data_IF_359289034490
#
_entry.id   IF_359289034490
#
_cell.length_a   1.000
_cell.length_b   1.000
_cell.length_c   1.000
_cell.angle_alpha   90.00
_cell.angle_beta   90.00
_cell.angle_gamma   90.00
#
_symmetry.space_group_name_H-M   'P 1'
#
loop_
_entity.id
_entity.type
_entity.pdbx_description
1 polymer ?
#
# COMPACT_ATOMS: atom_id res chain seq x y z
N UNK A 1 0.05 -9.27 3.56
CA UNK A 1 0.80 -8.97 2.77
C UNK A 1 2.25 -9.09 3.60
N UNK A 2 3.53 -8.96 2.82
CA UNK A 2 4.83 -8.70 3.58
C UNK A 2 5.98 -8.12 2.90
N UNK A 3 6.08 -7.12 3.57
CA UNK A 3 7.18 -6.05 2.86
C UNK A 3 8.67 -6.62 3.63
N UNK A 4 10.04 -6.32 2.94
CA UNK A 4 11.18 -6.04 2.64
C UNK A 4 11.29 -5.44 3.92
N UNK A 5 12.35 -5.54 4.24
CA UNK A 5 13.22 -5.05 4.98
C UNK A 5 13.83 -3.27 4.18
N UNK A 6 13.51 -2.00 5.19
CA UNK A 6 13.79 -0.71 4.51
C UNK A 6 14.66 0.49 5.35
N UNK A 7 14.82 1.61 4.49
CA UNK A 7 15.49 2.51 5.59
C UNK A 7 16.92 1.71 5.66
N UNK A 8 17.74 1.09 4.83
CA UNK A 8 19.01 1.02 5.43
C UNK A 8 19.03 -0.58 6.56
N UNK A 9 18.03 -1.19 6.30
CA UNK A 9 17.88 -2.21 7.51
C UNK A 9 17.13 -1.90 8.39
N UNK A 10 16.95 -0.58 9.00
CA UNK A 10 16.79 -0.29 9.94
C UNK A 10 14.90 -0.16 10.33
N UNK A 11 14.25 0.04 9.35
CA UNK A 11 13.09 -1.01 9.23
C UNK A 11 13.21 -2.21 8.94
N UNK A 12 13.47 -3.11 10.03
CA UNK A 12 13.02 -4.74 9.60
C UNK A 12 11.79 -5.45 8.68
N UNK A 13 11.79 -6.45 8.26
CA UNK A 13 10.50 -6.81 7.25
C UNK A 13 9.34 -6.51 8.63
N UNK A 14 8.19 -6.18 7.75
CA UNK A 14 7.03 -6.46 8.73
C UNK A 14 5.67 -7.01 7.39
N UNK A 15 5.05 -7.93 8.32
CA UNK A 15 3.67 -8.54 7.96
C UNK A 15 2.37 -8.00 8.36
N UNK A 16 1.34 -8.27 7.74
CA UNK A 16 -0.02 -7.11 7.81
C UNK A 16 -0.76 -8.00 7.18
N UNK A 17 -2.01 -8.05 8.02
CA UNK A 17 -3.37 -8.79 8.10
C UNK A 17 -4.35 -7.72 7.89
N UNK A 18 -5.09 -7.42 6.76
CA UNK A 18 -5.76 -6.76 6.03
C UNK A 18 -7.21 -7.40 5.71
N UNK A 19 -8.52 -6.60 5.83
CA UNK A 19 -9.63 -7.14 4.81
C UNK A 19 -9.51 -5.56 3.94
N UNK A 20 -9.68 -6.45 2.81
CA UNK A 20 -9.72 -5.41 1.04
C UNK A 20 -11.53 -5.51 0.85
N UNK A 21 -11.75 -4.57 1.01
CA UNK A 21 -13.11 -4.47 0.32
C UNK A 21 -13.34 -3.69 -1.48
N UNK A 22 -12.97 -4.23 -2.65
CA UNK A 22 -13.05 -4.14 -4.24
C UNK A 22 -14.24 -3.29 -4.61
N UNK A 23 -14.49 -2.04 -4.55
CA UNK A 23 -15.84 -1.39 -5.48
C UNK A 23 -15.74 -1.10 -6.40
N UNK A 24 -16.49 -1.05 -6.87
CA UNK A 24 -16.84 0.00 -8.16
C UNK A 24 -17.73 0.93 -8.35
N UNK A 25 -17.42 2.10 -9.02
CA UNK A 25 -18.40 2.98 -9.10
C UNK A 25 -18.98 3.42 -10.17
N UNK A 26 -20.19 3.98 -9.86
CA UNK A 26 -21.62 4.65 -11.43
C UNK A 26 -20.37 5.10 -12.65
N UNK A 27 -19.19 5.82 -12.16
CA UNK A 27 -18.27 7.14 -12.92
C UNK A 27 -17.50 5.62 -13.51
N UNK A 28 -17.54 4.56 -12.88
CA UNK A 28 -16.19 3.92 -13.54
C UNK A 28 -15.03 3.28 -12.92
N UNK A 29 -15.10 4.81 -11.77
CA UNK A 29 -14.31 4.32 -10.63
C UNK A 29 -14.26 2.97 -10.16
N UNK A 30 -12.82 2.44 -9.78
CA UNK A 30 -12.65 1.56 -9.08
C UNK A 30 -11.79 1.34 -7.85
N UNK A 31 -12.23 1.86 -6.65
CA UNK A 31 -11.46 1.59 -5.32
C UNK A 31 -11.09 0.31 -4.73
N UNK A 32 -9.50 0.02 -4.11
CA UNK A 32 -9.83 -1.04 -3.02
C UNK A 32 -9.67 -0.27 -1.43
N UNK A 33 -10.42 -0.94 -0.68
CA UNK A 33 -10.52 -0.39 0.84
C UNK A 33 -10.01 -1.15 1.85
N UNK A 34 -8.91 -0.98 2.42
CA UNK A 34 -7.86 -1.90 3.11
C UNK A 34 -8.16 -1.42 4.68
N UNK A 35 -8.36 -2.56 5.34
CA UNK A 35 -7.95 -2.06 6.97
C UNK A 35 -7.23 -3.28 8.02
N UNK A 36 -6.99 -3.26 9.16
CA UNK A 36 -6.24 -3.92 9.48
C UNK A 36 -7.19 -4.81 10.58
N UNK A 37 -6.91 -6.36 10.47
CA UNK A 37 -7.93 -7.14 11.04
C UNK A 37 -7.11 -8.24 11.74
N UNK A 38 -7.73 -8.91 12.93
CA UNK A 38 -7.01 -10.29 13.15
C UNK A 38 -7.17 -11.63 12.45
N UNK A 39 -6.75 -12.11 11.87
CA UNK A 39 -7.17 -13.49 11.79
C UNK A 39 -6.83 -14.82 12.38
N UNK A 40 -7.55 -15.39 12.64
CA UNK A 40 -6.55 -16.58 13.66
C UNK A 40 -6.04 -17.52 13.22
N UNK A 41 -5.91 -17.43 11.60
CA UNK A 41 -5.24 -18.60 10.69
C UNK A 41 -4.15 -18.02 10.40
N UNK A 42 -3.67 -16.43 10.91
CA UNK A 42 -2.45 -15.81 10.60
C UNK A 42 -2.11 -14.91 11.89
N UNK A 43 -1.47 -15.45 12.63
CA UNK A 43 -1.19 -15.07 14.03
C UNK A 43 0.21 -14.30 13.36
N UNK A 44 0.65 -13.73 14.15
CA UNK A 44 1.69 -13.26 14.09
C UNK A 44 3.12 -14.03 13.63
N UNK A 45 4.44 -13.76 12.55
CA UNK A 45 4.78 -14.48 12.96
C UNK A 45 6.69 -14.24 12.91
N UNK A 46 7.39 -15.03 13.58
CA UNK A 46 8.75 -14.83 14.18
C UNK A 46 9.57 -14.20 12.83
N UNK A 47 10.38 -13.35 12.79
CA UNK A 47 11.56 -11.95 11.97
C UNK A 47 10.08 -11.25 11.34
N UNK A 48 9.36 -11.03 11.35
CA UNK A 48 8.29 -10.16 11.13
C UNK A 48 7.44 -9.22 12.77
N UNK A 49 7.75 -7.90 12.26
CA UNK A 49 7.19 -6.72 13.16
C UNK A 49 5.53 -6.72 12.44
N UNK A 50 5.02 -7.25 12.98
CA UNK A 50 3.35 -7.09 12.57
C UNK A 50 2.99 -5.33 12.57
N UNK A 51 2.65 -4.79 11.10
CA UNK A 51 2.15 -3.69 11.13
C UNK A 51 1.14 -3.42 11.03
N UNK A 52 0.33 -2.75 10.90
CA UNK A 52 -1.54 -2.28 11.11
C UNK A 52 -1.47 -1.02 10.01
N UNK A 53 -2.62 -1.39 9.03
CA UNK A 53 -3.00 -0.22 8.66
C UNK A 53 -4.21 -0.03 8.91
N UNK A 54 -4.45 1.41 9.43
CA UNK A 54 -5.58 2.21 9.46
C UNK A 54 -6.33 1.82 7.94
N UNK A 55 -7.72 3.08 7.87
CA UNK A 55 -8.51 2.77 6.30
C UNK A 55 -7.75 3.46 5.48
N UNK A 56 -6.97 2.86 5.06
CA UNK A 56 -6.16 3.10 3.32
C UNK A 56 -6.72 2.47 1.99
N UNK A 57 -6.49 2.70 1.12
CA UNK A 57 -5.96 1.71 -0.12
C UNK A 57 -5.59 3.10 -1.47
N UNK A 58 -6.96 2.18 -2.80
CA UNK A 58 -6.25 3.03 -3.76
C UNK A 58 -7.66 3.10 -4.32
N UNK A 59 -7.59 4.45 -5.79
CA UNK A 59 -8.88 4.64 -6.17
C UNK A 59 -8.18 4.55 -7.57
N UNK A 60 -8.60 3.65 -8.74
CA UNK A 60 -8.21 4.08 -10.19
C UNK A 60 -9.88 4.95 -10.65
N UNK A 61 -9.45 6.26 -11.36
CA UNK A 61 -10.68 7.14 -11.57
C UNK A 61 -10.57 7.40 -13.03
N UNK A 62 -10.75 6.68 -13.75
CA UNK A 62 -11.05 7.34 -15.31
C UNK A 62 -10.79 8.71 -15.70
N UNK A 63 -10.13 8.85 -16.73
CA UNK A 63 -9.94 10.74 -17.08
C UNK A 63 -10.88 10.98 -18.38
N UNK A 64 -11.51 11.81 -18.32
CA UNK A 64 -12.96 12.09 -19.32
C UNK A 64 -11.53 12.36 -20.58
N UNK A 65 -12.15 11.85 -21.49
CA UNK A 65 -11.87 11.99 -23.17
C UNK A 65 -10.43 11.02 -23.11
N UNK A 66 -10.26 10.37 -22.33
CA UNK A 66 -8.54 9.57 -22.28
C UNK A 66 -8.72 8.22 -22.04
N UNK A 67 -9.27 7.50 -22.58
CA UNK A 67 -9.88 6.21 -22.27
C UNK A 67 -8.70 5.13 -21.95
N UNK A 68 -7.18 5.79 -22.80
CA UNK A 68 -5.62 5.13 -22.10
C UNK A 68 -5.20 5.38 -21.33
N UNK A 69 -5.96 6.31 -19.90
CA UNK A 69 -4.90 7.44 -18.69
C UNK A 69 -6.63 6.35 -17.83
N UNK A 70 -5.69 6.67 -16.67
CA UNK A 70 -6.25 6.39 -15.36
C UNK A 70 -5.84 7.72 -14.15
N UNK A 71 -6.13 8.30 -13.63
CA UNK A 71 -6.14 9.25 -12.59
C UNK A 71 -6.00 7.87 -11.19
N UNK A 72 -4.42 7.78 -10.21
CA UNK A 72 -4.43 7.17 -9.01
C UNK A 72 -4.31 7.60 -7.77
N UNK A 73 -5.39 7.93 -7.17
CA UNK A 73 -5.08 8.22 -5.96
C UNK A 73 -4.28 7.18 -5.05
N UNK A 74 -4.26 7.04 -3.98
CA UNK A 74 -3.70 6.06 -3.07
C UNK A 74 -3.11 6.75 -1.41
N UNK A 75 -3.52 6.07 -0.39
CA UNK A 75 -3.86 6.51 0.61
C UNK A 75 -3.42 5.40 1.53
N UNK A 76 -1.88 5.64 2.22
CA UNK A 76 -1.32 5.58 2.93
C UNK A 76 -1.31 5.21 4.42
N UNK A 77 -1.83 4.99 4.91
CA UNK A 77 -2.13 4.98 6.71
C UNK A 77 -1.84 4.19 7.45
N UNK A 78 -0.38 3.76 7.23
CA UNK A 78 -0.04 2.28 8.00
C UNK A 78 1.02 3.11 9.22
N UNK A 79 0.59 1.94 10.40
CA UNK A 79 1.73 1.59 11.41
C UNK A 79 2.35 0.79 11.08
N UNK A 80 3.81 1.27 11.23
CA UNK A 80 4.63 -0.30 11.25
C UNK A 80 5.15 -0.87 12.18
N UNK A 81 4.60 -0.89 13.75
CA UNK A 81 4.90 -1.11 15.21
C UNK A 81 6.04 -1.11 15.11
N UNK A 82 6.47 -1.50 16.54
CA UNK A 82 8.24 -1.86 16.96
C UNK A 82 8.38 -0.67 17.46
N UNK A 83 9.53 -0.58 17.60
CA UNK A 83 10.48 0.71 18.26
C UNK A 83 11.20 1.39 17.03
N UNK A 84 10.77 2.56 16.21
CA UNK A 84 10.93 3.42 15.61
C UNK A 84 11.48 4.94 15.83
N UNK A 85 12.50 5.31 15.49
CA UNK A 85 12.49 6.53 15.60
C UNK A 85 11.50 7.86 14.31
N UNK A 86 11.07 8.35 15.05
CA UNK A 86 9.35 8.90 14.22
C UNK A 86 10.83 9.73 13.01
N UNK A 87 11.31 10.12 13.01
CA UNK A 87 11.99 10.53 11.67
C UNK A 87 12.38 10.11 10.82
N UNK A 88 12.37 8.25 11.01
CA UNK A 88 12.88 7.67 10.21
C UNK A 88 11.44 7.12 9.31
N UNK A 89 10.18 7.03 10.00
CA UNK A 89 9.29 6.64 9.21
C UNK A 89 8.36 7.82 8.77
N UNK A 90 8.84 9.38 9.16
CA UNK A 90 8.46 10.42 8.49
C UNK A 90 9.27 10.57 7.42
N UNK A 91 10.04 10.12 7.32
CA UNK A 91 11.28 9.94 5.89
C UNK A 91 10.75 8.66 4.58
N UNK A 92 10.47 7.85 5.63
CA UNK A 92 10.50 6.34 4.41
C UNK A 92 9.07 6.73 3.82
N UNK A 93 7.42 7.25 4.68
CA UNK A 93 6.41 6.76 3.78
C UNK A 93 6.32 8.37 2.54
N UNK A 94 7.18 9.10 2.43
CA UNK A 94 6.87 9.66 1.29
C UNK A 94 7.52 9.03 0.18
N UNK A 95 8.84 8.46 0.40
CA UNK A 95 9.67 7.76 -0.51
C UNK A 95 9.07 6.83 -1.04
N UNK A 96 8.45 5.57 0.20
CA UNK A 96 7.93 4.66 -0.19
C UNK A 96 6.67 4.69 -1.40
N UNK A 97 6.08 5.93 -0.98
CA UNK A 97 5.10 6.16 -2.15
C UNK A 97 5.52 6.68 -3.05
N UNK A 98 6.05 7.97 -3.53
CA UNK A 98 7.16 7.98 -4.98
C UNK A 98 7.71 6.67 -6.05
N UNK A 99 8.59 5.20 -4.67
CA UNK A 99 8.91 4.50 -5.42
C UNK A 99 7.39 3.62 -5.97
N UNK A 100 6.36 3.93 -4.75
CA UNK A 100 5.42 2.64 -5.73
C UNK A 100 4.49 3.42 -6.86
N UNK A 101 4.49 4.73 -7.18
CA UNK A 101 4.20 5.10 -8.35
C UNK A 101 5.26 5.19 -9.55
N UNK A 102 6.00 4.74 -9.07
CA UNK A 102 7.31 4.66 -10.61
C UNK A 102 7.34 3.37 -10.74
N UNK A 103 7.42 2.59 -10.03
CA UNK A 103 7.08 1.07 -10.01
C UNK A 103 6.11 0.54 -10.80
N UNK A 104 4.78 1.12 -10.65
CA UNK A 104 3.66 1.18 -11.20
C UNK A 104 3.74 1.75 -12.38
N UNK A 105 4.19 2.59 -12.71
CA UNK A 105 4.28 3.27 -13.82
C UNK A 105 5.36 2.06 -14.77
N UNK A 106 6.28 1.67 -14.10
CA UNK A 106 7.37 0.35 -15.26
C UNK A 106 6.39 -0.23 -15.11
N UNK A 107 5.41 -0.97 -14.82
CA UNK A 107 4.77 -2.49 -14.90
C UNK A 107 3.74 -2.18 -15.87
N UNK A 108 3.29 -1.29 -15.47
CA UNK A 108 2.14 -0.77 -16.48
C UNK A 108 1.94 -0.39 -17.62
N UNK A 109 3.77 0.49 -18.07
CA UNK A 109 4.02 0.35 -19.38
C UNK A 109 4.98 -1.33 -20.06
N UNK A 110 5.19 -2.61 -18.92
CA UNK A 110 5.52 -3.62 -19.70
C UNK A 110 4.36 -4.89 -20.07
N UNK A 111 3.13 -4.19 -19.14
CA UNK A 111 1.96 -4.93 -19.54
C UNK A 111 1.06 -4.37 -20.92
N UNK A 112 1.26 -3.25 -21.65
CA UNK A 112 1.22 -3.04 -22.97
C UNK A 112 1.66 -3.39 -23.71
N UNK A 113 1.12 -4.63 -24.07
CA UNK A 113 1.39 -5.51 -25.29
C UNK A 113 0.82 -4.95 -26.59
#
# INVERSE_FOLDING_TARGET
MVTPSAAMGIILPRDFVDVISIKRYEDGTVSSNDLSSCHPNCPPQPGYVRGFNHPCGCSCVPVPGEPGKTQLFSFFQTDLGGLLPRSVVDSFFPTSMVEFYSNLTKAVKSLKM
#
